data_IF_398731230757
#
_entry.id   IF_398731230757
#
_cell.length_a   1.000
_cell.length_b   1.000
_cell.length_c   1.000
_cell.angle_alpha   90.00
_cell.angle_beta   90.00
_cell.angle_gamma   90.00
#
_symmetry.space_group_name_H-M   'P 1'
#
loop_
_entity.id
_entity.type
_entity.pdbx_description
1 polymer ?
#
# COMPACT_ATOMS: atom_id res chain seq x y z
N UNK A 1 -9.90 27.58 15.22
CA UNK A 1 -9.45 27.09 13.39
C UNK A 1 -8.40 25.58 14.07
N UNK A 2 -9.15 24.60 14.64
CA UNK A 2 -7.74 23.49 14.65
C UNK A 2 -6.97 23.60 13.90
N UNK A 3 -5.90 23.65 13.59
CA UNK A 3 -4.79 22.71 12.93
C UNK A 3 -4.37 21.88 12.66
N UNK A 4 -4.67 21.31 11.33
CA UNK A 4 -4.76 19.87 10.31
C UNK A 4 -3.34 19.70 10.69
N UNK A 5 -3.17 18.77 11.81
CA UNK A 5 -1.56 18.17 12.30
C UNK A 5 -1.48 17.30 11.05
N UNK A 6 -0.45 17.81 9.68
CA UNK A 6 -0.04 17.25 9.11
C UNK A 6 0.55 16.28 9.75
N UNK A 7 0.49 15.10 10.64
CA UNK A 7 1.39 13.80 10.99
C UNK A 7 1.77 14.00 9.46
N UNK A 8 3.40 13.72 9.16
CA UNK A 8 4.39 13.01 8.04
C UNK A 8 3.32 11.24 8.49
N UNK A 9 2.57 11.11 7.49
CA UNK A 9 1.89 10.29 7.68
C UNK A 9 2.20 9.13 7.32
N UNK A 10 3.69 9.02 8.01
CA UNK A 10 4.86 7.68 6.63
C UNK A 10 3.40 5.83 7.27
N UNK A 11 3.21 5.89 5.85
CA UNK A 11 1.97 4.55 6.08
C UNK A 11 3.00 3.63 6.62
N UNK A 12 2.26 2.86 7.05
CA UNK A 12 2.95 1.51 8.09
C UNK A 12 3.00 0.49 7.10
N UNK A 13 3.85 -0.67 7.77
CA UNK A 13 3.36 -2.00 6.99
C UNK A 13 2.59 -2.29 7.08
N UNK A 14 1.57 -2.29 7.97
CA UNK A 14 -0.07 -2.55 8.03
C UNK A 14 -0.80 -2.43 7.03
N UNK A 15 -0.62 -0.84 6.89
CA UNK A 15 -1.55 -0.12 6.49
C UNK A 15 -1.05 0.01 5.01
N UNK A 16 0.15 -0.28 4.26
CA UNK A 16 0.60 -0.58 2.86
C UNK A 16 0.06 -2.36 2.50
N UNK A 17 0.11 -2.91 3.76
CA UNK A 17 -0.75 -4.19 2.97
C UNK A 17 -1.99 -4.12 3.12
N UNK A 18 -2.75 -3.70 4.04
CA UNK A 18 -4.38 -3.31 3.92
C UNK A 18 -4.78 -2.35 2.20
N UNK A 19 -4.03 -1.20 1.85
CA UNK A 19 -4.25 -0.94 1.04
C UNK A 19 -3.69 -1.97 -1.08
N UNK A 20 -2.66 -2.84 -0.22
CA UNK A 20 -2.42 -4.00 -1.62
C UNK A 20 -3.38 -4.71 -1.26
N UNK A 21 -3.94 -4.94 -0.30
CA UNK A 21 -5.60 -5.85 -0.24
C UNK A 21 -6.40 -5.21 -0.97
N UNK A 22 -6.49 -4.07 -0.64
CA UNK A 22 -8.20 -3.25 -1.22
C UNK A 22 -7.89 -3.26 -2.49
N UNK A 23 -6.43 -2.87 -3.16
CA UNK A 23 -6.44 -2.88 -4.54
C UNK A 23 -6.37 -4.30 -5.38
N UNK A 24 -6.61 -5.32 -4.82
CA UNK A 24 -6.38 -6.80 -5.20
C UNK A 24 -7.99 -7.02 -4.95
N UNK A 25 -8.27 -6.81 -4.22
CA UNK A 25 -10.04 -6.29 -4.08
C UNK A 25 -11.03 -5.73 -5.31
N UNK A 26 -10.65 -4.75 -6.04
CA UNK A 26 -10.56 -3.82 -6.77
C UNK A 26 -10.75 -4.32 -8.07
N UNK A 27 -9.19 -4.97 -7.65
CA UNK A 27 -8.70 -5.38 -9.10
C UNK A 27 -9.74 -6.60 -9.50
N UNK A 28 -10.12 -7.51 -8.80
CA UNK A 28 -11.01 -8.80 -8.67
C UNK A 28 -12.27 -8.60 -9.19
N UNK A 29 -12.82 -7.55 -8.92
CA UNK A 29 -14.14 -7.11 -9.20
C UNK A 29 -14.35 -6.62 -11.00
N UNK A 30 -13.13 -5.88 -11.55
CA UNK A 30 -13.04 -5.49 -12.55
C UNK A 30 -12.35 -6.78 -13.71
N UNK A 31 -13.51 -6.49 -14.96
CA UNK A 31 -13.11 -7.37 -15.89
C UNK A 31 -11.21 -7.34 -16.25
N UNK A 32 -10.84 -8.53 -17.20
CA UNK A 32 -9.60 -8.14 -17.59
C UNK A 32 -9.16 -7.20 -18.69
N UNK A 33 -8.19 -6.21 -18.15
CA UNK A 33 -7.98 -5.34 -18.76
C UNK A 33 -7.20 -4.19 -18.63
N UNK A 34 -6.59 -2.62 -18.85
CA UNK A 34 -5.74 -2.37 -18.53
C UNK A 34 -5.73 -1.64 -17.10
N UNK A 35 -6.73 -1.03 -16.82
CA UNK A 35 -7.28 -1.14 -15.68
C UNK A 35 -7.70 -1.86 -14.30
N UNK A 36 -7.43 -3.21 -14.32
CA UNK A 36 -7.15 -4.39 -13.70
C UNK A 36 -5.48 -4.70 -13.30
N UNK A 37 -4.54 -4.22 -14.72
CA UNK A 37 -3.63 -4.27 -14.32
C UNK A 37 -2.71 -3.41 -13.36
N UNK A 38 -3.44 -2.16 -14.04
CA UNK A 38 -2.68 -1.19 -13.15
C UNK A 38 -3.39 -1.19 -11.85
N UNK A 39 -4.55 -2.05 -11.07
CA UNK A 39 -4.51 -1.57 -10.24
C UNK A 39 -3.56 -2.89 -9.17
N UNK A 40 -3.17 -4.03 -10.16
CA UNK A 40 -2.41 -5.25 -9.68
C UNK A 40 -0.73 -4.82 -9.83
N UNK A 41 -0.50 -4.20 -10.43
CA UNK A 41 0.42 -3.28 -9.88
C UNK A 41 1.23 -2.57 -8.76
N UNK A 42 -0.21 -1.61 -9.00
CA UNK A 42 0.00 -0.88 -7.71
C UNK A 42 -0.06 -1.64 -6.02
N UNK A 43 -0.59 -2.64 -6.35
CA UNK A 43 -1.15 -3.65 -5.07
C UNK A 43 0.15 -4.39 -4.83
N UNK A 44 1.14 -4.22 -5.78
CA UNK A 44 2.23 -4.86 -5.79
C UNK A 44 3.56 -4.07 -5.12
N UNK A 45 3.46 -2.40 -5.72
CA UNK A 45 4.54 -1.18 -4.95
C UNK A 45 4.12 -1.29 -3.95
N UNK A 46 2.86 -1.26 -3.29
CA UNK A 46 2.79 -1.38 -2.08
C UNK A 46 3.06 -2.46 -1.04
N UNK A 47 3.10 -3.76 -1.79
CA UNK A 47 3.63 -5.13 -0.67
C UNK A 47 4.99 -4.60 -0.88
N UNK A 48 5.76 -4.47 -1.84
CA UNK A 48 7.39 -4.00 -2.01
C UNK A 48 7.51 -2.54 -0.92
N UNK A 49 6.97 -1.79 -0.90
CA UNK A 49 7.01 -0.75 0.19
C UNK A 49 6.91 -1.41 1.36
N UNK A 50 6.09 -2.18 1.92
CA UNK A 50 5.43 -3.02 3.29
C UNK A 50 7.15 -3.65 3.30
N UNK A 51 7.36 -4.81 2.46
CA UNK A 51 8.63 -5.35 2.69
C UNK A 51 9.64 -4.31 2.73
N UNK A 52 9.92 -3.72 2.15
CA UNK A 52 10.66 -2.59 2.92
C UNK A 52 11.06 -1.90 4.05
N UNK A 53 9.76 -1.37 3.90
CA UNK A 53 9.48 -1.19 5.40
C UNK A 53 9.87 -1.91 6.53
N UNK A 54 10.00 -3.54 6.58
CA UNK A 54 9.75 -4.44 7.39
C UNK A 54 11.29 -5.03 7.57
N UNK A 55 12.31 -4.76 6.60
CA UNK A 55 13.24 -5.12 6.40
C UNK A 55 14.68 -4.04 7.09
N UNK A 56 13.91 -2.77 6.92
CA UNK A 56 14.44 -1.55 7.72
C UNK A 56 14.35 -1.74 9.13
N UNK A 57 13.04 -1.89 9.42
CA UNK A 57 12.65 -2.00 11.07
C UNK A 57 13.48 -3.54 11.59
N UNK A 58 13.70 -4.74 10.71
CA UNK A 58 14.27 -5.85 11.38
C UNK A 58 15.84 -5.29 11.56
N UNK A 59 15.98 -3.95 10.62
CA UNK A 59 17.59 -3.74 10.54
C UNK A 59 18.39 -3.17 12.08
N UNK A 60 17.05 -2.09 12.68
CA UNK A 60 17.20 -1.00 13.49
C UNK A 60 16.94 -1.93 14.67
N UNK A 61 16.25 -2.95 14.94
CA UNK A 61 16.17 -4.00 15.98
C UNK A 61 17.40 -4.80 16.30
#
# INVERSE_FOLDING_TARGET
MPEVMMQDEHLTVDECDEIAEALRQDAACLPSGLEKENLLKLAEGYRDLANAKRMVLRKVN
#
